data_IF_794168137577
#
_entry.id   IF_794168137577
#
_cell.length_a   1.000
_cell.length_b   1.000
_cell.length_c   1.000
_cell.angle_alpha   90.00
_cell.angle_beta   90.00
_cell.angle_gamma   90.00
#
_symmetry.space_group_name_H-M   'P 1'
#
loop_
_entity.id
_entity.type
_entity.pdbx_description
1 polymer ?
#
# COMPACT_ATOMS: atom_id res chain seq x y z
N UNK A 1 -20.83 -12.06 -0.26
CA UNK A 1 -18.95 -11.71 -0.82
C UNK A 1 -19.22 -13.16 -1.64
N UNK A 2 -19.34 -14.37 -0.71
CA UNK A 2 -19.22 -15.53 -0.86
C UNK A 2 -20.10 -15.96 -2.13
N UNK A 3 -21.41 -15.63 -1.66
CA UNK A 3 -22.47 -16.00 -3.00
C UNK A 3 -22.26 -15.39 -3.97
N UNK A 4 -21.47 -14.35 -4.08
CA UNK A 4 -21.12 -13.24 -5.48
C UNK A 4 -20.26 -13.74 -5.97
N UNK A 5 -18.81 -14.84 -5.46
CA UNK A 5 -17.57 -15.37 -6.08
C UNK A 5 -17.99 -16.71 -6.29
N UNK A 6 -19.37 -17.92 -6.00
CA UNK A 6 -20.34 -18.94 -6.14
C UNK A 6 -20.70 -18.36 -7.16
N UNK A 7 -21.48 -17.22 -7.37
CA UNK A 7 -22.40 -16.98 -8.94
C UNK A 7 -21.06 -16.48 -10.03
N UNK A 8 -20.05 -16.42 -10.05
CA UNK A 8 -19.21 -15.95 -11.03
C UNK A 8 -18.13 -17.86 -11.23
N UNK A 9 -18.19 -18.67 -10.90
CA UNK A 9 -17.85 -19.73 -11.14
C UNK A 9 -16.76 -20.29 -9.94
N UNK A 10 -16.28 -19.65 -8.89
CA UNK A 10 -15.52 -19.25 -7.86
C UNK A 10 -15.57 -20.58 -6.92
N UNK A 11 -14.42 -21.56 -7.11
CA UNK A 11 -14.60 -22.84 -5.91
C UNK A 11 -13.24 -22.30 -5.30
N UNK A 12 -13.77 -22.17 -3.90
CA UNK A 12 -12.57 -22.46 -2.69
C UNK A 12 -12.69 -23.29 -2.22
N UNK A 13 -11.54 -24.03 -2.42
CA UNK A 13 -11.05 -25.61 -1.82
C UNK A 13 -9.86 -25.97 -1.51
N UNK A 14 -9.28 -26.54 -0.81
CA UNK A 14 -8.26 -27.01 -0.46
C UNK A 14 -7.07 -28.07 -1.64
N UNK A 15 -8.42 -28.65 -2.63
CA UNK A 15 -7.92 -29.26 -3.86
C UNK A 15 -8.47 -29.46 -4.87
N UNK A 16 -7.94 -28.92 -5.80
CA UNK A 16 -8.64 -28.37 -7.12
C UNK A 16 -8.22 -29.40 -8.67
N UNK A 17 -8.90 -29.62 -9.49
CA UNK A 17 -8.52 -29.77 -10.74
C UNK A 17 -8.43 -28.90 -11.90
N UNK A 18 -7.63 -28.68 -12.66
CA UNK A 18 -7.82 -27.44 -14.10
C UNK A 18 -7.10 -28.40 -15.23
N UNK A 19 -7.36 -27.58 -15.78
CA UNK A 19 -6.76 -27.81 -17.14
C UNK A 19 -5.26 -26.59 -16.86
N UNK A 20 -5.29 -25.48 -16.37
CA UNK A 20 -4.50 -24.78 -16.24
C UNK A 20 -4.07 -24.45 -14.66
N UNK A 21 -2.65 -24.21 -14.71
CA UNK A 21 -2.67 -23.96 -12.99
C UNK A 21 -1.32 -22.59 -12.97
N UNK A 22 -1.98 -21.51 -12.09
CA UNK A 22 -1.46 -20.45 -12.36
C UNK A 22 -1.19 -20.10 -10.84
N UNK A 23 0.18 -20.54 -9.89
CA UNK A 23 0.71 -20.03 -8.85
C UNK A 23 1.50 -18.72 -9.24
N UNK A 24 0.55 -18.43 -7.82
CA UNK A 24 0.20 -17.23 -7.98
C UNK A 24 0.90 -17.14 -6.17
N UNK A 25 2.07 -17.25 -5.52
CA UNK A 25 2.81 -17.47 -4.48
C UNK A 25 3.55 -16.20 -4.17
N UNK A 26 4.55 -16.10 -3.26
CA UNK A 26 5.19 -15.16 -2.69
C UNK A 26 6.46 -14.84 -3.77
N UNK A 27 6.52 -13.27 -3.68
CA UNK A 27 7.93 -13.00 -4.84
C UNK A 27 9.15 -12.88 -3.70
N UNK A 28 10.04 -13.54 -4.68
CA UNK A 28 11.41 -13.54 -4.00
C UNK A 28 12.36 -12.29 -4.72
N UNK A 29 13.08 -11.53 -4.21
CA UNK A 29 13.58 -10.59 -4.47
C UNK A 29 14.76 -10.49 -5.25
N UNK A 30 14.93 -10.15 -6.39
CA UNK A 30 16.21 -10.68 -7.34
C UNK A 30 17.40 -9.32 -6.84
N UNK A 31 17.79 -10.11 -5.86
CA UNK A 31 19.32 -9.41 -5.54
C UNK A 31 20.57 -10.24 -5.99
N UNK A 32 21.42 -9.25 -7.25
CA UNK A 32 22.62 -10.05 -8.05
C UNK A 32 23.55 -10.06 -6.50
N UNK A 33 23.83 -10.93 -5.86
CA UNK A 33 24.46 -11.20 -4.83
C UNK A 33 26.03 -11.42 -5.21
N UNK A 34 26.33 -12.08 -6.25
CA UNK A 34 27.49 -11.92 -7.02
C UNK A 34 28.14 -10.89 -7.49
N UNK A 35 27.57 -9.48 -7.39
CA UNK A 35 28.06 -8.17 -8.22
C UNK A 35 27.56 -7.44 -6.56
N UNK A 36 27.10 -7.96 -5.74
CA UNK A 36 27.09 -7.54 -4.45
C UNK A 36 26.82 -8.06 -3.50
N UNK A 37 28.26 -8.63 -2.83
CA UNK A 37 28.82 -9.15 -1.97
C UNK A 37 28.38 -8.74 -0.80
N UNK A 38 28.97 -7.64 -0.38
CA UNK A 38 29.02 -6.57 0.90
C UNK A 38 27.90 -6.35 1.57
N UNK A 39 26.91 -6.26 -0.03
CA UNK A 39 25.38 -5.82 1.20
C UNK A 39 24.87 -7.22 1.86
N UNK A 40 24.37 -6.36 3.17
CA UNK A 40 24.27 -7.74 3.96
C UNK A 40 22.33 -7.82 3.09
N UNK A 41 21.99 -9.04 3.33
CA UNK A 41 20.86 -9.90 2.78
C UNK A 41 20.33 -10.54 3.78
N UNK A 42 19.52 -10.89 4.53
CA UNK A 42 17.98 -11.49 5.81
C UNK A 42 18.27 -12.87 5.07
N UNK A 43 17.93 -13.28 6.02
CA UNK A 43 17.11 -15.19 5.64
C UNK A 43 15.85 -15.24 4.56
N UNK A 44 15.23 -14.35 4.37
CA UNK A 44 14.06 -14.37 3.36
C UNK A 44 14.14 -13.67 2.37
N UNK A 45 15.46 -13.09 2.24
CA UNK A 45 16.34 -13.44 1.12
C UNK A 45 16.37 -11.14 0.24
N UNK A 46 15.80 -10.67 1.69
CA UNK A 46 15.04 -9.68 1.21
C UNK A 46 16.69 -8.41 1.80
N UNK A 47 17.11 -7.51 1.10
CA UNK A 47 18.43 -6.70 1.62
C UNK A 47 17.96 -6.06 2.77
N UNK A 48 18.83 -5.64 4.27
CA UNK A 48 18.72 -5.74 5.13
C UNK A 48 18.42 -3.92 5.09
N UNK A 49 17.84 -3.35 5.58
CA UNK A 49 17.85 -1.84 5.44
C UNK A 49 17.41 -1.19 6.74
N UNK A 50 18.20 -0.04 7.31
CA UNK A 50 17.46 0.54 8.75
C UNK A 50 16.10 1.20 8.44
N UNK A 51 15.59 1.94 9.09
CA UNK A 51 14.04 2.76 8.84
C UNK A 51 14.49 4.06 7.74
N UNK A 52 15.39 4.06 7.51
CA UNK A 52 15.44 5.05 6.92
C UNK A 52 16.30 4.85 5.47
N UNK A 53 16.37 3.05 4.95
CA UNK A 53 16.43 2.92 3.97
C UNK A 53 17.51 2.52 3.34
N UNK A 54 18.75 2.87 4.37
CA UNK A 54 20.21 3.04 4.47
C UNK A 54 20.60 1.19 4.28
N UNK A 55 21.33 0.69 3.24
CA UNK A 55 22.10 -0.97 3.80
C UNK A 55 22.84 -0.67 4.83
N UNK A 56 23.25 -2.40 5.15
CA UNK A 56 24.80 -2.25 6.07
C UNK A 56 25.85 -1.40 5.17
N UNK A 57 25.66 -1.20 4.31
CA UNK A 57 26.87 -0.22 3.86
C UNK A 57 26.74 1.56 3.63
N UNK A 58 27.19 2.22 4.75
CA UNK A 58 27.06 3.75 4.65
C UNK A 58 27.39 4.32 2.75
N UNK A 59 25.87 5.40 3.20
CA UNK A 59 25.47 5.98 1.99
C UNK A 59 25.22 5.31 0.96
N UNK A 60 24.85 3.70 0.70
CA UNK A 60 23.82 2.85 -0.13
C UNK A 60 22.66 2.46 0.46
N UNK A 61 21.48 2.88 -0.19
CA UNK A 61 20.45 2.56 -0.08
C UNK A 61 19.92 1.71 -1.02
N UNK A 62 18.69 1.19 -0.52
CA UNK A 62 18.10 0.24 -0.98
C UNK A 62 16.64 0.33 -1.29
N UNK A 63 15.66 0.16 -2.53
CA UNK A 63 14.71 0.75 -2.65
C UNK A 63 13.70 -0.18 -3.78
N UNK A 64 12.29 -0.13 -3.42
CA UNK A 64 11.28 -0.87 -4.09
C UNK A 64 11.41 -2.48 -3.91
N UNK A 65 11.09 -3.51 -5.01
CA UNK A 65 10.96 -4.56 -4.17
C UNK A 65 11.99 -5.34 -3.48
N UNK A 66 13.32 -4.99 -3.74
CA UNK A 66 14.20 -5.54 -2.88
C UNK A 66 13.90 -5.75 -1.50
N UNK A 67 13.36 -4.80 -0.48
CA UNK A 67 12.86 -4.09 0.39
C UNK A 67 11.49 -4.41 0.79
N UNK A 68 10.71 -4.92 1.35
CA UNK A 68 9.44 -5.38 1.70
C UNK A 68 9.22 -4.00 2.50
N UNK A 69 7.53 -3.51 2.29
CA UNK A 69 6.55 -4.50 1.49
C UNK A 69 7.08 -4.17 0.30
N UNK A 70 6.67 -5.15 -0.87
CA UNK A 70 6.57 -5.01 -2.21
C UNK A 70 5.26 -4.48 -2.60
N UNK A 71 5.55 -3.97 -4.10
CA UNK A 71 4.40 -3.14 -4.62
C UNK A 71 5.10 -1.41 -5.37
N UNK A 72 4.31 -1.26 -6.23
CA UNK A 72 5.00 0.17 -6.76
C UNK A 72 4.32 1.52 -6.22
N UNK A 73 3.40 1.12 -5.20
CA UNK A 73 3.03 3.02 -4.39
C UNK A 73 4.04 2.50 -3.16
N UNK A 74 4.32 1.19 -2.85
CA UNK A 74 5.81 1.23 -1.21
C UNK A 74 7.21 1.77 -2.07
N UNK A 75 7.64 1.32 -3.35
CA UNK A 75 8.62 1.83 -4.04
C UNK A 75 8.66 2.90 -4.58
N UNK A 76 7.54 3.55 -5.33
CA UNK A 76 7.74 5.14 -5.28
C UNK A 76 8.12 5.87 -4.04
N UNK A 77 7.34 5.46 -2.51
CA UNK A 77 7.35 6.16 -1.44
C UNK A 77 9.06 5.77 -0.76
N UNK A 78 9.05 4.63 -0.98
CA UNK A 78 10.50 4.48 -0.69
C UNK A 78 11.34 5.37 -1.70
N UNK A 79 11.79 5.54 -2.88
CA UNK A 79 12.53 5.89 -3.78
C UNK A 79 12.43 7.64 -3.09
N UNK A 80 11.06 8.23 -2.70
CA UNK A 80 11.14 9.19 -2.17
C UNK A 80 11.92 9.62 -0.85
N UNK A 81 11.58 8.80 -0.24
CA UNK A 81 12.49 8.54 1.66
C UNK A 81 13.95 8.81 1.25
N UNK A 82 14.45 7.74 0.67
CA UNK A 82 15.86 7.42 0.12
C UNK A 82 16.33 8.91 -0.45
N UNK A 83 15.84 9.27 -1.53
CA UNK A 83 16.32 10.49 -1.62
C UNK A 83 16.49 11.57 -0.72
N UNK A 84 15.34 11.93 -0.08
CA UNK A 84 14.88 12.90 0.81
C UNK A 84 16.46 12.27 2.02
N UNK A 85 16.69 11.44 2.41
CA UNK A 85 17.50 10.66 3.71
C UNK A 85 19.42 11.03 2.66
N UNK A 86 19.47 10.66 1.36
CA UNK A 86 20.48 11.16 0.84
C UNK A 86 20.84 12.48 0.93
N UNK A 87 19.91 13.23 0.47
CA UNK A 87 19.95 14.89 0.40
C UNK A 87 19.91 15.71 1.78
N UNK A 88 19.43 15.04 2.41
CA UNK A 88 19.03 16.00 3.85
C UNK A 88 19.56 15.01 4.95
N UNK A 89 20.25 13.78 4.79
CA UNK A 89 20.57 12.91 6.25
C UNK A 89 19.45 12.39 6.68
N UNK A 90 19.45 11.02 7.68
CA UNK A 90 18.53 10.23 7.96
C UNK A 90 17.45 11.28 9.12
N UNK A 91 16.40 11.80 7.95
CA UNK A 91 15.84 12.90 8.59
C UNK A 91 14.33 12.43 8.38
N UNK A 92 13.89 11.42 7.79
CA UNK A 92 12.56 11.22 6.92
C UNK A 92 12.65 9.25 7.63
N UNK A 93 11.77 8.71 7.92
CA UNK A 93 11.77 7.35 8.17
C UNK A 93 10.67 6.78 6.86
N UNK A 94 11.11 5.62 6.30
CA UNK A 94 9.77 5.11 5.99
C UNK A 94 9.21 4.52 6.60
N UNK A 95 7.54 4.97 6.47
CA UNK A 95 6.35 4.59 6.93
C UNK A 95 5.09 3.52 6.43
N UNK A 96 5.34 2.29 6.18
CA UNK A 96 4.69 1.61 5.03
C UNK A 96 3.00 2.18 5.60
N UNK A 97 2.78 2.18 6.76
CA UNK A 97 1.19 2.68 6.99
C UNK A 97 0.44 3.74 6.27
N UNK A 98 1.51 4.36 6.01
CA UNK A 98 1.28 6.32 5.13
C UNK A 98 1.63 5.90 3.72
N UNK A 99 0.89 4.39 3.08
CA UNK A 99 1.33 4.14 1.95
C UNK A 99 -0.20 3.42 1.55
N UNK A 100 -0.94 4.12 0.70
CA UNK A 100 -2.19 3.31 0.64
C UNK A 100 -2.36 2.12 -0.55
N UNK A 101 -2.56 0.99 -0.26
CA UNK A 101 -2.70 -0.40 -1.50
C UNK A 101 -3.86 -0.33 -1.90
N UNK A 102 -4.18 -1.05 -3.07
CA UNK A 102 -5.20 -1.38 -3.58
C UNK A 102 -4.90 -2.67 -4.34
N UNK A 103 -5.53 -3.37 -4.28
CA UNK A 103 -6.10 -4.63 -4.81
C UNK A 103 -7.12 -4.64 -6.04
N UNK A 104 -6.90 -4.75 -7.45
CA UNK A 104 -7.66 -4.79 -8.71
C UNK A 104 -7.97 -5.73 -8.94
N UNK A 105 -9.10 -6.18 -8.11
CA UNK A 105 -10.13 -7.60 -8.19
C UNK A 105 -11.39 -6.95 -8.56
N UNK A 106 -11.89 -7.97 -8.87
CA UNK A 106 -13.72 -8.22 -9.63
C UNK A 106 -14.31 -7.02 -8.40
N UNK A 107 -13.85 -7.14 -7.26
CA UNK A 107 -14.36 -5.57 -6.56
C UNK A 107 -13.09 -5.62 -5.72
N UNK A 108 -12.72 -4.13 -5.91
CA UNK A 108 -11.37 -2.98 -5.78
C UNK A 108 -11.26 -3.40 -4.28
N UNK A 109 -10.21 -4.01 -4.02
CA UNK A 109 -10.48 -3.80 -1.96
C UNK A 109 -8.80 -2.79 -1.73
N UNK A 110 -9.05 -1.44 -1.27
CA UNK A 110 -7.76 -1.50 -0.52
C UNK A 110 -7.68 -0.89 0.77
N UNK A 111 -6.78 -0.38 1.23
CA UNK A 111 -6.57 0.25 2.85
C UNK A 111 -5.36 0.82 2.52
N UNK A 112 -5.47 2.13 3.80
CA UNK A 112 -4.44 2.68 4.39
C UNK A 112 -4.66 3.17 5.97
N UNK A 113 -3.34 3.01 6.52
CA UNK A 113 -3.07 3.88 7.65
C UNK A 113 -2.60 2.52 8.56
N UNK A 114 -3.16 2.67 10.43
CA UNK A 114 -1.85 1.75 11.39
C UNK A 114 -3.67 1.00 11.74
N UNK A 115 -4.02 -0.14 11.77
CA UNK A 115 -4.87 -0.55 12.06
C UNK A 115 -4.71 -1.11 13.67
N UNK A 116 -3.43 -0.91 14.58
CA UNK A 116 -3.02 -1.24 15.56
C UNK A 116 -3.35 -0.10 16.60
N UNK A 117 -3.22 1.20 15.84
CA UNK A 117 -3.46 2.38 16.54
C UNK A 117 -4.96 2.60 16.68
N UNK A 118 -5.62 1.67 16.25
CA UNK A 118 -7.34 2.06 16.40
C UNK A 118 -7.92 1.22 17.75
N UNK A 119 -8.48 2.35 18.50
CA UNK A 119 -9.43 1.54 19.39
C UNK A 119 -10.85 1.29 19.22
N UNK A 120 -11.23 1.65 18.13
CA UNK A 120 -12.84 1.78 17.89
C UNK A 120 -12.83 1.35 16.35
N UNK A 121 -13.70 0.87 15.80
CA UNK A 121 -14.14 1.05 14.54
C UNK A 121 -15.23 1.04 14.10
N UNK A 122 -15.71 1.78 12.57
CA UNK A 122 -16.92 2.29 12.32
C UNK A 122 -16.93 1.55 11.03
N UNK A 123 -18.14 0.58 10.86
CA UNK A 123 -18.34 0.19 9.27
C UNK A 123 -19.69 0.98 9.02
N UNK A 124 -19.06 1.33 7.72
CA UNK A 124 -20.77 1.65 6.75
C UNK A 124 -20.72 1.14 5.20
N UNK A 125 -21.99 1.09 4.71
CA UNK A 125 -22.49 0.67 3.65
C UNK A 125 -21.66 1.82 2.45
N UNK A 126 -21.23 1.39 1.54
CA UNK A 126 -20.78 2.27 0.26
C UNK A 126 -21.89 2.80 -0.71
N UNK A 127 -23.24 2.43 -0.20
CA UNK A 127 -25.18 2.22 -0.59
C UNK A 127 -25.24 3.80 0.37
N UNK A 128 -24.74 3.93 0.89
CA UNK A 128 -25.01 5.34 2.04
C UNK A 128 -24.66 7.07 1.24
N UNK A 129 -23.62 6.41 0.02
CA UNK A 129 -23.74 7.66 -0.89
C UNK A 129 -24.37 7.45 -2.14
N UNK A 130 -25.52 8.47 -2.45
CA UNK A 130 -26.41 8.50 -3.48
C UNK A 130 -25.64 7.93 -5.08
N UNK A 131 -24.00 8.12 -5.43
CA UNK A 131 -23.87 8.35 -6.27
C UNK A 131 -23.26 6.11 -6.90
N UNK A 132 -23.43 5.83 -5.04
CA UNK A 132 -22.71 4.68 -4.94
C UNK A 132 -24.24 3.82 -4.94
N UNK A 133 -25.12 4.04 -4.73
CA UNK A 133 -26.35 3.40 -4.36
C UNK A 133 -26.78 3.17 -5.77
N UNK A 134 -26.72 4.31 -6.91
CA UNK A 134 -27.35 3.96 -8.21
C UNK A 134 -26.52 3.13 -8.58
N UNK A 135 -25.29 3.20 -9.00
CA UNK A 135 -24.57 2.45 -9.67
C UNK A 135 -23.98 1.59 -9.17
N UNK A 136 -23.41 1.26 -8.41
CA UNK A 136 -22.34 0.27 -7.68
C UNK A 136 -23.02 -0.02 -5.57
N UNK A 137 -24.11 0.16 -5.58
CA UNK A 137 -24.44 -0.27 -4.16
C UNK A 137 -23.70 -1.27 -3.25
N UNK A 138 -23.15 -2.34 -3.88
CA UNK A 138 -22.31 -3.19 -3.14
C UNK A 138 -20.66 -2.52 -2.96
N UNK A 139 -20.52 -2.83 -1.85
CA UNK A 139 -19.20 -2.97 -1.17
C UNK A 139 -19.97 -1.93 0.76
N UNK A 140 -18.56 -1.94 1.24
CA UNK A 140 -18.45 -1.53 2.93
C UNK A 140 -17.35 -0.95 3.21
N UNK A 141 -17.13 0.20 3.51
CA UNK A 141 -15.52 0.88 4.48
C UNK A 141 -16.06 0.76 5.71
N UNK A 142 -14.65 0.16 6.08
CA UNK A 142 -14.36 -0.27 7.68
C UNK A 142 -13.00 1.32 8.01
N UNK A 143 -13.68 2.31 9.29
CA UNK A 143 -12.74 3.24 9.75
C UNK A 143 -12.57 2.95 10.50
N UNK A 144 -10.87 3.20 11.54
CA UNK A 144 -10.71 2.51 12.70
C UNK A 144 -10.31 4.31 13.05
N UNK A 145 -10.35 4.58 14.63
CA UNK A 145 -10.02 5.60 14.99
C UNK A 145 -9.03 5.23 16.27
N UNK A 146 -8.29 6.86 16.74
CA UNK A 146 -7.63 6.58 17.82
C UNK A 146 -8.44 7.09 19.28
N UNK A 147 -7.50 7.37 20.38
CA UNK A 147 -7.95 7.40 21.42
C UNK A 147 -8.89 8.91 21.45
N UNK A 148 -8.38 9.77 20.85
CA UNK A 148 -8.69 11.17 20.38
C UNK A 148 -9.37 10.99 19.64
N UNK A 149 -10.22 9.84 18.62
CA UNK A 149 -10.73 10.25 17.71
C UNK A 149 -10.59 10.40 16.20
N UNK A 150 -9.12 10.98 16.23
CA UNK A 150 -8.41 10.82 14.76
C UNK A 150 -8.84 9.43 14.15
N UNK A 151 -9.08 9.53 12.70
CA UNK A 151 -9.06 8.29 11.81
C UNK A 151 -7.36 8.12 11.18
N UNK A 152 -7.31 7.06 11.77
CA UNK A 152 -6.05 6.16 11.98
C UNK A 152 -5.50 4.92 10.53
N UNK A 153 -6.95 4.54 10.79
CA UNK A 153 -6.82 3.46 9.34
C UNK A 153 -8.31 3.59 8.23
N UNK A 154 -8.19 3.34 6.95
CA UNK A 154 -9.17 3.19 6.33
C UNK A 154 -9.49 1.66 5.67
N UNK A 155 -10.01 0.66 5.52
CA UNK A 155 -9.98 -0.02 4.41
C UNK A 155 -11.26 -0.04 3.81
N UNK A 156 -11.57 -0.18 2.26
CA UNK A 156 -12.65 -0.26 1.66
C UNK A 156 -12.47 -1.79 0.84
N UNK A 157 -14.11 -2.32 0.83
CA UNK A 157 -14.44 -2.98 -0.67
C UNK A 157 -14.98 -2.64 -1.40
N UNK A 158 -15.69 -2.21 -2.63
CA UNK A 158 -16.06 -1.78 -3.65
C UNK A 158 -15.79 -1.25 -5.06
N UNK A 159 -16.37 -0.31 -5.71
CA UNK A 159 -16.10 0.17 -6.47
C UNK A 159 -15.45 1.91 -6.48
N UNK A 160 -14.58 1.98 -7.12
CA UNK A 160 -13.91 3.08 -6.83
C UNK A 160 -13.14 3.36 -5.81
N UNK A 161 -12.51 2.04 -5.08
CA UNK A 161 -11.54 2.47 -4.18
C UNK A 161 -10.37 2.79 -3.73
N UNK A 162 -9.82 2.92 -5.30
CA UNK A 162 -8.72 3.64 -5.42
C UNK A 162 -8.94 5.50 -5.04
N UNK A 163 -9.98 5.93 -5.72
CA UNK A 163 -10.67 7.47 -5.12
C UNK A 163 -11.36 7.78 -3.94
N UNK A 164 -11.61 6.59 -2.81
CA UNK A 164 -12.01 6.66 -1.81
C UNK A 164 -10.60 6.79 -0.74
N UNK A 165 -9.45 5.60 -0.92
CA UNK A 165 -8.13 5.42 -0.39
C UNK A 165 -7.45 6.65 -0.39
N UNK A 166 -7.15 6.70 -1.91
CA UNK A 166 -6.17 8.14 -2.04
C UNK A 166 -6.80 9.52 -1.24
N UNK A 167 -7.97 9.96 -1.35
CA UNK A 167 -8.73 10.88 -0.74
C UNK A 167 -8.61 10.71 0.78
N UNK A 168 -8.71 9.82 1.31
CA UNK A 168 -8.30 9.47 2.98
C UNK A 168 -6.77 9.69 3.25
N UNK A 169 -5.76 8.91 2.21
CA UNK A 169 -4.60 9.49 1.80
C UNK A 169 -3.94 10.71 2.30
N UNK A 170 -4.65 11.17 1.49
CA UNK A 170 -4.30 12.59 1.45
C UNK A 170 -4.68 13.45 2.69
N UNK A 171 -5.78 13.40 3.50
CA UNK A 171 -6.48 13.79 4.50
C UNK A 171 -5.26 13.43 5.86
N UNK A 172 -5.04 12.43 5.64
CA UNK A 172 -4.18 12.03 7.01
C UNK A 172 -2.37 12.15 6.39
N UNK A 173 -2.24 13.04 5.33
CA UNK A 173 -0.91 12.95 5.29
C UNK A 173 -0.01 11.89 4.68
N UNK A 174 -0.40 10.90 3.81
CA UNK A 174 0.28 9.70 3.49
C UNK A 174 0.34 9.68 1.95
N UNK A 175 1.26 9.01 1.29
CA UNK A 175 1.20 8.88 -0.23
C UNK A 175 0.17 8.93 -1.10
N UNK A 176 0.23 8.53 -2.08
CA UNK A 176 -0.60 7.64 -3.19
C UNK A 176 -0.33 6.96 -3.53
N UNK A 177 -1.78 5.56 -4.06
CA UNK A 177 -1.71 4.50 -4.56
C UNK A 177 -1.23 4.19 -6.17
N UNK A 178 -0.59 3.35 -6.53
CA UNK A 178 -0.02 3.05 -7.91
C UNK A 178 -1.14 2.05 -8.07
N UNK A 179 -1.68 1.99 -9.34
CA UNK A 179 -1.75 2.20 -10.61
C UNK A 179 -3.16 3.72 -10.05
N UNK A 180 -2.86 4.78 -10.22
CA UNK A 180 -3.97 5.68 -9.85
C UNK A 180 -3.76 7.23 -10.37
N UNK A 181 -4.96 7.83 -10.64
CA UNK A 181 -5.18 9.09 -11.48
C UNK A 181 -4.19 10.11 -10.55
N UNK A 182 -4.50 10.03 -9.21
CA UNK A 182 -4.29 10.82 -7.80
C UNK A 182 -2.72 10.66 -7.72
N UNK A 183 -1.60 9.95 -8.24
CA UNK A 183 -0.48 9.69 -8.27
C UNK A 183 0.30 11.12 -8.84
N UNK A 184 -0.30 11.71 -10.13
CA UNK A 184 0.22 12.88 -10.83
C UNK A 184 0.55 14.04 -9.32
N UNK A 185 -0.23 14.10 -8.45
CA UNK A 185 -0.42 14.86 -7.22
C UNK A 185 1.49 14.84 -6.93
N UNK A 186 1.73 13.69 -6.85
CA UNK A 186 3.18 13.58 -6.38
C UNK A 186 4.25 14.24 -6.92
N UNK A 187 4.52 14.64 -8.37
CA UNK A 187 4.97 14.95 -9.57
C UNK A 187 4.72 16.36 -9.44
N UNK A 188 3.92 17.12 -9.09
CA UNK A 188 3.51 18.39 -9.73
C UNK A 188 3.23 19.03 -8.43
N UNK A 189 2.65 18.52 -7.16
CA UNK A 189 2.59 19.10 -5.64
C UNK A 189 4.22 19.00 -4.81
N UNK A 190 4.46 20.01 -3.88
CA UNK A 190 5.34 19.56 -3.08
C UNK A 190 4.81 18.89 -2.14
N UNK A 191 5.53 17.93 -0.94
CA UNK A 191 4.93 17.73 -0.06
C UNK A 191 4.32 18.94 0.94
N UNK A 192 3.85 18.21 1.44
CA UNK A 192 2.78 18.87 2.83
C UNK A 192 3.95 19.76 3.71
N UNK A 193 4.33 21.64 3.31
CA UNK A 193 5.27 21.84 4.04
C UNK A 193 6.43 22.54 3.39
N UNK A 194 6.35 21.94 2.19
CA UNK A 194 7.26 22.43 1.60
C UNK A 194 7.34 23.49 0.22
N UNK A 195 7.91 24.49 0.29
CA UNK A 195 7.19 25.49 -0.40
C UNK A 195 8.43 25.74 -1.66
N UNK A 196 7.61 25.99 -2.83
CA UNK A 196 8.24 26.19 -4.16
C UNK A 196 8.77 27.66 -4.49
N UNK A 197 10.44 27.29 -4.47
CA UNK A 197 10.91 28.99 -4.33
C UNK A 197 10.63 29.21 -5.31
#
# INVERSE_FOLDING_TARGET
LESSLEALGVDISERGEGETIVESGNRIPDVCRQRFPFIRIRSDGFVDTDPFLETSVPGVYAVGDVVPPTGASFAYEKARVAVQNILYGKSVRFEPSKVPFVITSAYEIGFVGDPEKAVRFEHRSLSLNPKNFVNHPAGILKVGYDEDGSAVFLTVIGHGVSEIVNAFSALTGGAFSHPSYAEILEEIVPPLGERVR
#
